data_IF_944096635495
#
_entry.id   IF_944096635495
#
_cell.length_a   1.000
_cell.length_b   1.000
_cell.length_c   1.000
_cell.angle_alpha   90.00
_cell.angle_beta   90.00
_cell.angle_gamma   90.00
#
_symmetry.space_group_name_H-M   'P 1'
#
loop_
_entity.id
_entity.type
_entity.pdbx_description
1 polymer ?
#
# COMPACT_ATOMS: atom_id res chain seq x y z
N UNK A 1 0.35 19.28 7.13
CA UNK A 1 -0.43 17.76 7.46
C UNK A 1 0.56 17.02 6.80
N UNK A 2 1.41 15.94 7.34
CA UNK A 2 1.90 14.81 6.73
C UNK A 2 1.26 13.41 6.69
N UNK A 3 1.50 12.91 5.79
CA UNK A 3 0.83 11.82 5.34
C UNK A 3 1.78 10.85 5.08
N UNK A 4 1.32 9.54 5.43
CA UNK A 4 2.24 7.75 5.77
C UNK A 4 1.53 7.03 4.66
N UNK A 5 2.18 6.60 3.17
CA UNK A 5 1.44 5.44 3.19
C UNK A 5 1.75 3.91 3.49
N UNK A 6 0.75 3.39 3.86
CA UNK A 6 0.76 2.33 4.15
C UNK A 6 0.47 1.09 3.16
N UNK A 7 1.05 -0.05 2.24
CA UNK A 7 0.72 -0.89 1.44
C UNK A 7 1.00 -2.27 2.14
N UNK A 8 -0.54 -2.96 1.65
CA UNK A 8 -0.56 -4.40 2.13
C UNK A 8 -0.74 -5.26 0.76
N UNK A 9 0.19 -6.11 0.73
CA UNK A 9 -0.10 -7.11 -0.27
C UNK A 9 -1.09 -8.35 0.43
N UNK A 10 -2.36 -7.89 -0.43
CA UNK A 10 -3.14 -9.31 -0.07
C UNK A 10 -3.47 -10.45 -1.24
N UNK A 11 -4.19 -11.21 -0.38
CA UNK A 11 -4.73 -12.67 -1.48
C UNK A 11 -5.72 -12.74 -1.16
N UNK A 12 -7.08 -13.15 -2.19
CA UNK A 12 -8.27 -13.02 -2.07
C UNK A 12 -8.25 -14.67 -1.93
N UNK A 13 -7.37 -15.46 -2.28
CA UNK A 13 -7.11 -17.01 -1.65
C UNK A 13 -7.18 -17.67 -0.56
N UNK A 14 -6.27 -16.74 0.09
CA UNK A 14 -5.82 -16.89 1.83
C UNK A 14 -7.06 -16.07 2.54
N UNK A 15 -7.39 -15.18 1.99
CA UNK A 15 -8.25 -14.29 2.63
C UNK A 15 -7.86 -13.12 3.63
N UNK A 16 -6.33 -12.89 3.48
CA UNK A 16 -5.77 -12.29 4.00
C UNK A 16 -4.90 -11.63 3.70
N UNK A 17 -4.13 -10.70 4.41
CA UNK A 17 -3.03 -9.31 3.85
C UNK A 17 -1.71 -9.83 4.75
N UNK A 18 -0.78 -9.43 4.03
CA UNK A 18 0.56 -9.53 4.79
C UNK A 18 0.56 -7.71 5.54
N UNK A 19 1.52 -8.21 6.73
CA UNK A 19 1.30 -6.81 7.72
C UNK A 19 2.01 -5.88 6.53
N UNK A 20 1.55 -4.43 6.66
CA UNK A 20 1.46 -2.99 6.27
C UNK A 20 3.25 -3.19 6.00
N UNK A 21 3.91 -2.96 4.39
CA UNK A 21 5.10 -1.91 4.42
C UNK A 21 4.58 -0.59 4.64
N UNK A 22 5.61 0.36 5.09
CA UNK A 22 5.32 1.41 4.96
C UNK A 22 6.25 2.39 3.91
N UNK A 23 5.70 2.93 3.49
CA UNK A 23 6.64 3.42 2.55
C UNK A 23 7.48 4.88 2.84
N UNK A 24 8.69 4.57 2.72
CA UNK A 24 9.61 5.77 3.31
C UNK A 24 9.19 7.31 3.11
N UNK A 25 8.75 7.60 1.97
CA UNK A 25 8.66 8.94 1.78
C UNK A 25 7.15 9.46 2.81
N UNK A 26 7.23 10.80 2.95
CA UNK A 26 6.48 11.38 3.89
C UNK A 26 5.58 12.19 2.82
N UNK A 27 4.30 12.51 2.61
CA UNK A 27 3.72 13.03 1.76
C UNK A 27 2.79 14.48 2.70
N UNK A 28 3.15 15.59 1.85
CA UNK A 28 2.58 16.86 2.30
C UNK A 28 1.12 16.60 2.49
N UNK A 29 0.35 16.04 2.14
CA UNK A 29 -0.87 16.31 2.05
C UNK A 29 -1.55 14.77 1.49
N UNK A 30 -2.92 14.50 1.15
CA UNK A 30 -3.48 13.19 1.10
C UNK A 30 -3.97 12.65 -0.03
N UNK A 31 -3.84 13.44 -1.28
CA UNK A 31 -3.88 13.36 -2.51
C UNK A 31 -2.55 13.00 -3.28
N UNK A 32 -1.48 13.37 -2.81
CA UNK A 32 -0.31 13.05 -3.69
C UNK A 32 0.11 11.46 -3.03
N UNK A 33 -0.14 11.31 -1.37
CA UNK A 33 -0.23 9.81 -1.22
C UNK A 33 -0.80 8.92 -1.48
N UNK A 34 -2.00 9.34 -1.72
CA UNK A 34 -3.07 9.10 -2.93
C UNK A 34 -2.79 8.35 -4.05
N UNK A 35 -2.11 9.30 -4.89
CA UNK A 35 -1.81 8.53 -5.76
C UNK A 35 -0.56 7.81 -5.95
N UNK A 36 0.36 8.24 -5.47
CA UNK A 36 1.89 7.33 -5.48
C UNK A 36 1.48 5.71 -4.85
N UNK A 37 0.26 5.31 -4.20
CA UNK A 37 -0.64 4.53 -3.61
C UNK A 37 -1.20 3.81 -4.63
N UNK A 38 -1.78 4.53 -5.33
CA UNK A 38 -2.04 3.39 -6.63
C UNK A 38 -0.40 3.10 -7.77
N UNK A 39 -0.25 3.79 -8.10
CA UNK A 39 1.42 4.06 -8.68
C UNK A 39 2.20 2.97 -8.10
N UNK A 40 2.84 2.61 -6.98
CA UNK A 40 3.28 1.59 -6.33
C UNK A 40 2.68 0.32 -6.15
N UNK A 41 0.95 0.52 -6.16
CA UNK A 41 0.49 -0.76 -6.57
C UNK A 41 0.25 -1.57 -7.73
N UNK A 42 0.53 -0.76 -8.79
CA UNK A 42 0.92 -0.92 -9.96
C UNK A 42 2.31 -1.52 -10.41
N UNK A 43 3.21 -1.20 -9.80
CA UNK A 43 5.10 -1.49 -9.94
C UNK A 43 5.20 -2.75 -9.33
N UNK A 44 4.14 -3.09 -8.07
CA UNK A 44 4.53 -4.20 -7.19
C UNK A 44 3.38 -5.05 -7.92
N UNK A 45 2.58 -5.46 -8.42
CA UNK A 45 1.79 -6.10 -9.23
C UNK A 45 2.79 -6.61 -10.27
N UNK A 46 3.23 -5.58 -11.38
CA UNK A 46 4.30 -6.19 -12.50
C UNK A 46 5.09 -6.55 -11.54
N UNK A 47 6.00 -6.48 -10.75
CA UNK A 47 6.79 -6.80 -10.33
C UNK A 47 6.71 -8.27 -9.75
N UNK A 48 5.47 -8.93 -9.08
CA UNK A 48 5.21 -9.95 -8.43
C UNK A 48 4.58 -10.76 -9.71
N UNK A 49 4.07 -10.39 -10.94
CA UNK A 49 3.83 -10.86 -11.93
C UNK A 49 2.65 -11.59 -12.37
N UNK A 50 2.34 -11.75 -14.13
CA UNK A 50 0.99 -12.27 -14.13
C UNK A 50 0.48 -13.51 -13.43
N UNK A 51 1.42 -14.55 -13.28
CA UNK A 51 1.45 -16.01 -12.61
C UNK A 51 1.11 -15.91 -11.51
N UNK A 52 1.78 -15.53 -10.28
CA UNK A 52 1.43 -15.66 -9.14
C UNK A 52 0.14 -14.73 -8.48
N UNK A 53 0.00 -13.19 -9.15
CA UNK A 53 -1.03 -12.86 -9.18
C UNK A 53 -2.43 -13.17 -9.42
N UNK A 54 -2.04 -13.90 -10.52
CA UNK A 54 -3.63 -14.68 -10.70
C UNK A 54 -3.70 -16.15 -9.99
N UNK A 55 -2.83 -17.22 -9.51
CA UNK A 55 -2.17 -17.71 -8.77
C UNK A 55 -3.11 -17.45 -7.84
N UNK A 56 -2.61 -16.78 -6.75
CA UNK A 56 -2.89 -15.91 -5.78
C UNK A 56 -4.37 -15.16 -5.39
N UNK A 57 -4.55 -14.72 -6.35
CA UNK A 57 -5.86 -13.83 -6.40
C UNK A 57 -5.16 -12.47 -6.01
N UNK A 58 -3.73 -12.18 -5.90
CA UNK A 58 -3.13 -10.75 -5.28
C UNK A 58 -3.65 -9.58 -5.45
N UNK A 59 -3.85 -8.84 -4.84
CA UNK A 59 -4.56 -6.80 -4.96
C UNK A 59 -3.44 -6.76 -3.65
N UNK A 60 -3.24 -5.31 -4.29
CA UNK A 60 -2.43 -4.02 -3.41
C UNK A 60 -3.86 -3.61 -2.29
N UNK A 61 -3.53 -3.41 -1.48
CA UNK A 61 -4.50 -2.51 -0.45
C UNK A 61 -3.59 -1.56 -0.22
N UNK A 62 -4.26 -0.13 0.17
CA UNK A 62 -3.20 0.82 0.93
C UNK A 62 -4.12 1.89 1.38
N UNK A 63 -3.24 2.51 2.73
CA UNK A 63 -3.66 3.23 3.18
C UNK A 63 -3.19 4.70 3.24
N UNK A 64 -3.12 5.95 3.17
CA UNK A 64 -3.08 7.37 3.64
C UNK A 64 -2.99 7.72 5.00
N UNK A 65 -2.70 7.37 5.96
CA UNK A 65 -2.87 7.59 7.29
C UNK A 65 -2.07 9.34 7.37
N UNK A 66 -3.44 10.09 8.25
CA UNK A 66 -2.81 11.61 8.46
C UNK A 66 -1.69 11.25 10.03
N UNK A 67 -0.66 11.81 9.95
CA UNK A 67 0.01 11.75 11.20
C UNK A 67 -0.29 12.87 11.80
N UNK A 68 -1.14 12.89 13.22
CA UNK A 68 -1.07 13.66 13.77
C UNK A 68 -0.20 13.75 15.10
N UNK A 69 0.56 15.20 15.09
CA UNK A 69 1.70 15.05 16.19
C UNK A 69 0.95 14.38 17.34
N UNK A 70 1.97 13.09 17.83
CA UNK A 70 1.69 12.91 18.98
C UNK A 70 1.29 11.34 19.45
N UNK A 71 0.63 10.98 17.89
CA UNK A 71 0.72 9.54 18.11
C UNK A 71 1.43 8.17 17.48
N UNK A 72 1.98 7.43 18.49
CA UNK A 72 3.27 6.25 18.26
C UNK A 72 2.53 5.56 16.82
N UNK A 73 3.39 5.28 16.30
CA UNK A 73 3.44 4.89 14.91
C UNK A 73 3.51 3.31 14.99
#
# INVERSE_FOLDING_TARGET
MNFILNLYLCSAVATTCLPPYQYPHIFSDGYSCMIAGNEESILKLEEIGHLEVNKNKLFIKFLCTEQVKGEPA
#
